data_IF_585913780161
#
_entry.id   IF_585913780161
#
_cell.length_a   1.000
_cell.length_b   1.000
_cell.length_c   1.000
_cell.angle_alpha   90.00
_cell.angle_beta   90.00
_cell.angle_gamma   90.00
#
_symmetry.space_group_name_H-M   'P 1'
#
loop_
_entity.id
_entity.type
_entity.pdbx_description
1 polymer ?
#
# COMPACT_ATOMS: atom_id res chain seq x y z
N UNK A 1 14.55 0.01 -4.76
CA UNK A 1 15.16 -0.87 -3.80
C UNK A 1 13.97 -0.91 -2.63
N UNK A 2 13.09 -1.65 -1.71
CA UNK A 2 12.25 -1.24 -0.80
C UNK A 2 12.65 -1.88 0.19
N UNK A 3 12.51 -0.98 1.27
CA UNK A 3 12.88 -1.28 3.10
C UNK A 3 12.55 -1.47 3.97
N UNK A 4 12.53 -2.25 5.06
CA UNK A 4 11.99 -2.09 6.68
C UNK A 4 13.24 -1.29 7.01
N UNK A 5 12.15 -0.06 7.59
CA UNK A 5 12.73 1.11 8.60
C UNK A 5 11.99 0.50 10.25
N UNK A 6 11.62 -0.59 10.14
CA UNK A 6 11.32 -0.54 12.23
C UNK A 6 10.46 0.35 12.63
N UNK A 7 9.11 1.20 11.63
CA UNK A 7 8.37 1.51 12.04
C UNK A 7 7.01 1.15 11.80
N UNK A 8 5.89 0.53 13.07
CA UNK A 8 4.86 -0.59 12.11
C UNK A 8 3.85 0.23 11.24
N UNK A 9 3.55 -0.10 9.99
CA UNK A 9 2.95 0.65 9.22
C UNK A 9 3.66 1.46 8.11
N UNK A 10 5.28 1.84 8.63
CA UNK A 10 6.38 2.15 7.66
C UNK A 10 6.87 1.33 6.77
N UNK A 11 7.25 1.82 5.32
CA UNK A 11 8.07 1.75 4.38
C UNK A 11 9.34 2.59 3.80
N UNK A 12 10.28 2.13 3.82
CA UNK A 12 11.46 3.05 3.02
C UNK A 12 11.52 2.62 1.86
N UNK A 13 11.95 3.33 0.61
CA UNK A 13 12.14 3.40 -0.40
C UNK A 13 13.82 3.72 -0.81
N UNK A 14 14.39 3.51 -1.97
CA UNK A 14 15.83 4.58 -2.73
C UNK A 14 15.40 3.21 -4.26
N UNK A 15 15.32 4.63 -4.70
CA UNK A 15 14.70 4.48 -6.50
C UNK A 15 15.80 5.23 -7.24
N UNK A 16 16.62 4.92 -7.65
CA UNK A 16 18.07 5.46 -8.79
C UNK A 16 17.20 6.21 -9.73
N UNK A 17 17.69 7.73 -10.29
CA UNK A 17 17.11 8.08 -11.85
C UNK A 17 18.38 8.81 -12.57
N UNK A 18 18.25 8.94 -13.36
CA UNK A 18 19.53 9.49 -14.04
C UNK A 18 20.60 11.11 -13.65
N UNK A 19 19.03 11.69 -12.63
CA UNK A 19 20.03 12.65 -11.36
C UNK A 19 19.97 12.20 -10.31
N UNK A 20 20.27 10.85 -10.03
CA UNK A 20 20.86 10.15 -8.95
C UNK A 20 19.65 9.23 -8.11
N UNK A 21 19.64 9.88 -6.73
CA UNK A 21 18.72 8.80 -5.94
C UNK A 21 17.69 9.47 -5.07
N UNK A 22 16.35 9.07 -5.00
CA UNK A 22 15.44 9.48 -4.61
C UNK A 22 15.06 8.27 -3.27
N UNK A 23 15.89 8.77 -2.20
CA UNK A 23 15.52 8.46 -0.62
C UNK A 23 14.31 8.70 0.51
N UNK A 24 13.66 7.56 0.52
CA UNK A 24 12.42 8.55 1.35
C UNK A 24 12.07 7.33 2.23
N UNK A 25 10.84 7.51 3.69
CA UNK A 25 10.24 7.21 3.95
C UNK A 25 8.82 7.22 4.21
N UNK A 26 7.47 6.21 4.40
CA UNK A 26 6.40 6.84 4.23
C UNK A 26 5.49 6.12 5.90
N UNK A 27 5.07 6.78 6.81
CA UNK A 27 4.66 5.82 8.04
C UNK A 27 3.13 6.37 8.21
N UNK A 28 2.37 6.06 8.92
CA UNK A 28 0.98 6.64 9.63
C UNK A 28 1.48 7.66 10.07
N UNK A 29 0.66 8.81 9.83
CA UNK A 29 0.47 10.40 10.60
C UNK A 29 1.06 10.53 11.85
N UNK A 30 0.33 9.72 12.82
CA UNK A 30 1.00 9.52 14.10
C UNK A 30 2.26 9.44 14.54
N UNK A 31 2.82 8.90 13.85
CA UNK A 31 4.64 8.15 13.36
C UNK A 31 5.74 9.82 12.97
N UNK A 32 4.86 10.56 12.75
CA UNK A 32 5.41 12.24 11.93
C UNK A 32 6.85 12.75 12.50
N UNK A 33 6.56 12.56 14.05
CA UNK A 33 7.75 13.15 15.20
C UNK A 33 8.92 12.55 14.46
N UNK A 34 8.81 10.87 13.89
CA UNK A 34 9.90 10.15 14.21
C UNK A 34 10.43 9.87 12.41
N UNK A 35 9.60 10.48 11.58
CA UNK A 35 9.77 10.50 10.22
C UNK A 35 11.24 10.78 9.90
N UNK A 36 11.61 12.15 9.99
CA UNK A 36 13.06 12.69 10.08
C UNK A 36 14.49 11.88 10.53
N UNK A 37 14.13 11.19 11.86
CA UNK A 37 15.69 10.55 12.40
C UNK A 37 14.51 8.42 11.61
N UNK A 38 14.17 8.51 11.20
CA UNK A 38 14.04 7.49 10.19
C UNK A 38 14.73 7.36 9.23
N UNK A 39 14.51 8.71 8.11
CA UNK A 39 15.25 8.61 7.02
C UNK A 39 16.40 9.45 7.28
N UNK A 40 16.84 9.60 8.13
CA UNK A 40 18.46 9.70 8.11
C UNK A 40 19.09 8.50 8.63
N UNK A 41 18.79 7.71 9.42
CA UNK A 41 19.23 6.46 9.22
C UNK A 41 19.06 5.15 8.48
N UNK A 42 17.75 5.58 7.79
CA UNK A 42 18.11 4.91 6.04
C UNK A 42 18.94 5.47 5.25
N UNK A 43 18.87 7.12 4.89
CA UNK A 43 20.06 7.14 3.96
C UNK A 43 21.77 6.25 4.45
N UNK A 44 21.85 6.88 5.75
CA UNK A 44 22.80 6.37 6.56
C UNK A 44 23.38 5.18 5.69
N UNK A 45 22.31 4.24 6.29
CA UNK A 45 22.40 2.42 5.94
C UNK A 45 22.46 2.50 4.52
N UNK A 46 21.66 3.36 3.89
CA UNK A 46 22.27 2.91 2.05
C UNK A 46 23.58 3.41 1.64
N UNK A 47 24.05 4.63 2.11
CA UNK A 47 25.44 4.96 1.67
C UNK A 47 26.16 3.95 2.37
N UNK A 48 26.50 3.19 3.54
CA UNK A 48 27.06 2.19 4.11
C UNK A 48 27.22 1.26 3.18
N UNK A 49 25.83 0.73 3.02
CA UNK A 49 25.71 -0.42 1.84
C UNK A 49 26.07 -0.54 0.50
N UNK A 50 26.42 0.87 0.20
CA UNK A 50 27.04 0.98 -1.24
C UNK A 50 28.27 1.57 -1.65
N UNK A 51 28.83 1.69 -0.57
CA UNK A 51 30.66 1.89 -0.69
C UNK A 51 30.60 3.15 -1.84
N UNK A 52 31.53 3.59 -0.78
CA UNK A 52 32.37 5.27 -1.58
C UNK A 52 31.55 6.42 -2.06
N UNK A 53 30.62 6.30 -2.30
CA UNK A 53 29.27 7.16 -2.53
C UNK A 53 28.91 8.18 -1.65
N UNK A 54 29.32 8.87 -1.44
CA UNK A 54 28.49 10.06 -0.71
C UNK A 54 27.48 10.75 -1.18
N UNK A 55 26.28 10.03 -0.24
CA UNK A 55 24.99 10.51 -0.57
C UNK A 55 24.70 11.93 0.27
N UNK A 56 25.05 12.85 -0.58
CA UNK A 56 24.90 14.06 0.46
C UNK A 56 23.40 14.32 0.04
N UNK A 57 22.43 15.04 0.62
CA UNK A 57 21.30 15.50 0.56
C UNK A 57 21.01 16.75 -0.20
N UNK A 58 20.35 16.48 -1.25
CA UNK A 58 20.25 18.18 -2.44
C UNK A 58 18.99 18.56 -1.90
N UNK A 59 18.02 17.57 -1.36
CA UNK A 59 16.94 18.32 -0.92
C UNK A 59 16.29 17.54 0.08
N UNK A 60 15.40 18.14 1.02
CA UNK A 60 14.41 16.91 1.45
C UNK A 60 13.03 17.67 1.89
N UNK A 61 12.30 16.61 1.30
CA UNK A 61 10.62 17.45 1.47
C UNK A 61 9.74 16.36 1.89
N UNK A 62 8.42 16.79 2.87
CA UNK A 62 7.82 15.92 2.99
C UNK A 62 6.17 16.08 3.07
N UNK A 63 5.39 15.45 2.46
CA UNK A 63 3.76 15.86 2.48
C UNK A 63 3.25 14.54 2.36
N UNK A 64 1.68 14.76 2.88
CA UNK A 64 1.01 14.12 3.24
C UNK A 64 0.20 13.16 2.33
N UNK A 65 0.02 11.93 1.72
CA UNK A 65 -0.65 11.12 1.44
C UNK A 65 -2.16 10.65 1.99
N UNK A 66 -3.13 10.57 1.14
CA UNK A 66 -4.18 10.68 1.79
C UNK A 66 -4.77 9.18 1.72
N UNK A 67 -4.28 8.51 2.21
CA UNK A 67 -4.12 6.79 2.82
C UNK A 67 -5.84 6.43 2.83
N UNK A 68 -6.28 7.24 3.29
CA UNK A 68 -7.21 7.07 4.49
C UNK A 68 -8.26 5.84 3.72
N UNK A 69 -9.18 4.92 5.12
CA UNK A 69 -9.87 3.79 4.74
C UNK A 69 -10.87 3.52 4.19
N UNK A 70 -11.33 5.08 4.35
CA UNK A 70 -13.04 5.43 4.43
C UNK A 70 -13.05 5.78 2.99
N UNK A 71 -14.70 5.82 2.45
CA UNK A 71 -14.97 6.34 0.98
C UNK A 71 -14.43 7.62 0.98
N UNK A 72 -13.61 7.29 -0.32
CA UNK A 72 -13.67 8.45 -0.95
C UNK A 72 -14.15 9.74 -1.34
N UNK A 73 -14.15 11.19 -1.29
CA UNK A 73 -14.80 12.15 -1.51
C UNK A 73 -14.53 12.56 -2.74
N UNK A 74 -15.65 12.51 -4.11
CA UNK A 74 -15.11 12.10 -5.23
C UNK A 74 -16.10 13.85 -5.60
N UNK A 75 -16.73 14.14 -4.79
CA UNK A 75 -17.47 15.96 -5.28
C UNK A 75 -18.35 15.94 -4.71
N UNK A 76 -19.16 16.97 -5.10
CA UNK A 76 -20.54 17.36 -4.54
C UNK A 76 -21.07 18.67 -5.85
N UNK A 77 -22.19 18.22 -6.45
CA UNK A 77 -22.35 19.12 -7.17
C UNK A 77 -22.15 19.24 -8.72
N UNK A 78 -21.43 20.48 -8.79
CA UNK A 78 -20.38 21.08 -10.03
C UNK A 78 -19.26 20.88 -9.60
N UNK A 79 -18.44 20.68 -8.44
CA UNK A 79 -17.03 20.22 -8.22
C UNK A 79 -16.95 18.86 -7.89
N UNK A 80 -15.75 18.10 -8.87
CA UNK A 80 -15.19 17.10 -8.58
C UNK A 80 -14.39 16.69 -8.50
N UNK A 81 -13.47 15.58 -7.86
CA UNK A 81 -12.11 15.94 -7.12
C UNK A 81 -11.52 14.10 -7.77
N UNK A 82 -10.30 14.38 -8.13
CA UNK A 82 -9.60 13.40 -8.50
C UNK A 82 -8.29 13.21 -7.66
N UNK A 83 -7.78 11.97 -7.92
CA UNK A 83 -6.28 11.75 -7.02
C UNK A 83 -6.17 11.58 -5.67
N UNK A 84 -5.39 12.53 -4.93
CA UNK A 84 -5.30 13.07 -3.63
C UNK A 84 -6.22 13.69 -2.93
N UNK A 85 -6.98 14.83 -3.80
CA UNK A 85 -7.95 15.72 -3.26
C UNK A 85 -9.40 15.02 -3.18
N UNK A 86 -9.56 13.68 -3.19
CA UNK A 86 -10.75 12.67 -3.14
C UNK A 86 -10.14 11.72 -1.98
N UNK A 87 -9.00 11.51 -2.19
CA UNK A 87 -8.36 10.50 -0.95
C UNK A 87 -8.32 9.02 -1.88
N UNK A 88 -7.92 9.04 -3.00
CA UNK A 88 -7.85 7.64 -3.97
C UNK A 88 -6.09 7.00 -4.23
N UNK A 89 -5.35 7.81 -2.82
CA UNK A 89 -3.53 6.78 -2.96
C UNK A 89 -4.92 5.69 -2.06
N UNK A 90 -3.59 4.43 -2.85
CA UNK A 90 -4.30 2.97 -2.31
C UNK A 90 -3.50 3.14 -0.47
N UNK A 91 -3.98 2.52 -0.14
CA UNK A 91 -3.96 2.42 1.68
C UNK A 91 -2.83 1.20 2.08
N UNK A 92 -2.39 0.20 1.39
CA UNK A 92 -1.45 -0.90 1.22
C UNK A 92 -0.05 -0.49 0.89
N UNK A 93 -0.15 0.04 -0.37
CA UNK A 93 1.33 0.56 -1.30
C UNK A 93 1.21 1.95 -0.87
N UNK A 94 0.73 2.61 -0.71
CA UNK A 94 0.81 4.08 -0.91
C UNK A 94 0.78 4.68 -2.42
N UNK A 95 0.68 4.29 -2.94
CA UNK A 95 0.77 4.53 -4.67
C UNK A 95 -0.64 5.47 -4.57
N UNK A 96 -0.37 6.56 -5.65
CA UNK A 96 -1.28 7.76 -6.12
C UNK A 96 -1.74 7.87 -7.40
N UNK A 97 -0.43 8.30 -8.36
CA UNK A 97 -0.08 8.41 -9.24
C UNK A 97 -1.34 8.16 -10.05
N UNK A 98 -1.27 5.93 -10.58
CA UNK A 98 -2.29 5.69 -11.74
C UNK A 98 -3.55 6.43 -11.06
N UNK A 99 -4.15 6.12 -9.62
CA UNK A 99 -5.66 6.60 -9.38
C UNK A 99 -5.94 8.21 -9.60
N UNK A 100 -4.82 8.69 -9.56
CA UNK A 100 -5.18 10.68 -9.83
C UNK A 100 -5.00 10.64 -11.56
N UNK A 101 -4.47 9.80 -12.25
CA UNK A 101 -5.05 9.83 -13.88
C UNK A 101 -5.96 9.15 -14.31
N UNK A 102 -6.22 7.74 -13.39
CA UNK A 102 -7.63 7.35 -14.33
C UNK A 102 -8.54 7.98 -13.50
N UNK A 103 -8.78 8.93 -12.33
CA UNK A 103 -10.33 9.67 -11.82
C UNK A 103 -10.12 10.83 -13.18
N UNK A 104 -8.90 11.58 -13.01
CA UNK A 104 -9.07 12.43 -13.92
C UNK A 104 -9.65 12.32 -15.55
N UNK A 105 -9.22 11.03 -15.86
CA UNK A 105 -9.63 10.88 -17.42
C UNK A 105 -11.24 10.24 -17.10
N UNK A 106 -11.83 9.58 -15.77
CA UNK A 106 -12.83 9.24 -15.88
C UNK A 106 -14.07 10.43 -15.67
N UNK A 107 -13.39 11.85 -15.02
CA UNK A 107 -14.17 12.79 -14.88
C UNK A 107 -13.96 13.65 -16.20
N UNK A 108 -13.22 13.98 -16.54
CA UNK A 108 -13.27 14.02 -18.28
C UNK A 108 -14.18 13.24 -19.28
N UNK A 109 -13.88 12.05 -19.04
CA UNK A 109 -15.15 11.06 -20.40
C UNK A 109 -16.36 11.70 -19.54
N UNK A 110 -16.90 11.69 -18.53
CA UNK A 110 -18.25 11.76 -18.16
C UNK A 110 -19.07 12.91 -18.50
N UNK A 111 -17.69 14.16 -18.36
CA UNK A 111 -18.02 15.94 -18.47
C UNK A 111 -18.64 15.61 -20.00
N UNK A 112 -17.51 15.10 -20.93
CA UNK A 112 -17.77 15.17 -22.08
C UNK A 112 -18.76 14.49 -23.22
N UNK A 113 -19.18 13.94 -22.35
CA UNK A 113 -20.95 12.54 -22.78
C UNK A 113 -22.05 13.68 -22.30
N UNK A 114 -22.16 14.99 -21.81
CA UNK A 114 -23.01 15.49 -21.31
C UNK A 114 -24.47 14.82 -20.83
N UNK A 115 -23.84 13.54 -20.21
CA UNK A 115 -25.24 13.17 -19.03
C UNK A 115 -25.63 14.41 -18.00
N UNK A 116 -26.83 14.18 -17.82
CA UNK A 116 -27.73 14.74 -16.98
C UNK A 116 -26.82 14.58 -15.63
N UNK A 117 -26.32 13.66 -15.07
CA UNK A 117 -25.89 13.48 -14.00
C UNK A 117 -24.50 12.80 -14.05
N UNK A 118 -23.74 13.72 -14.65
CA UNK A 118 -22.24 13.43 -14.43
C UNK A 118 -21.62 13.16 -13.20
N UNK A 119 -21.58 13.65 -11.96
CA UNK A 119 -21.13 13.57 -10.68
C UNK A 119 -21.14 11.64 -10.18
N UNK A 120 -23.17 11.88 -10.82
CA UNK A 120 -23.38 10.25 -10.04
C UNK A 120 -22.68 8.85 -11.12
N UNK A 121 -22.34 9.72 -12.10
CA UNK A 121 -21.86 8.49 -13.21
C UNK A 121 -20.36 8.45 -12.81
N UNK A 122 -19.49 9.52 -12.39
CA UNK A 122 -17.86 9.16 -11.91
C UNK A 122 -18.22 8.32 -10.65
N UNK A 123 -19.22 8.67 -9.94
CA UNK A 123 -19.18 7.99 -9.05
C UNK A 123 -19.75 6.30 -8.95
N UNK A 124 -20.68 6.07 -9.88
CA UNK A 124 -20.62 4.60 -10.49
C UNK A 124 -19.14 4.15 -10.82
N UNK A 125 -18.74 4.35 -11.88
CA UNK A 125 -17.33 3.90 -12.15
C UNK A 125 -16.42 4.38 -11.57
N UNK A 126 -16.14 5.13 -10.04
CA UNK A 126 -15.28 4.59 -8.88
C UNK A 126 -15.66 3.10 -8.29
N UNK A 127 -17.16 3.37 -8.15
CA UNK A 127 -17.69 1.80 -7.50
C UNK A 127 -17.04 0.58 -7.71
N UNK A 128 -17.44 0.82 -9.73
CA UNK A 128 -17.61 -0.86 -10.28
C UNK A 128 -16.08 -1.20 -10.39
N UNK A 129 -15.44 -0.12 -10.79
CA UNK A 129 -13.86 -0.53 -10.91
C UNK A 129 -12.90 -0.79 -9.71
N UNK A 130 -13.22 0.18 -8.32
CA UNK A 130 -12.24 -0.30 -7.53
C UNK A 130 -12.40 -0.33 -6.31
N UNK A 131 -14.00 -0.27 -6.08
CA UNK A 131 -14.89 -0.07 -4.19
C UNK A 131 -14.08 -1.70 -4.04
N UNK A 132 -14.02 -2.86 -4.40
CA UNK A 132 -13.42 -3.69 -4.21
C UNK A 132 -11.87 -3.82 -3.90
N UNK A 133 -11.32 -3.85 -4.73
CA UNK A 133 -9.97 -3.24 -5.02
C UNK A 133 -9.47 -2.61 -3.74
N UNK A 134 -9.92 -1.15 -3.33
CA UNK A 134 -9.77 -0.27 -2.32
C UNK A 134 -9.64 -1.19 -1.17
N UNK A 135 -11.35 -2.27 -0.55
CA UNK A 135 -11.48 -2.84 0.40
C UNK A 135 -10.89 -3.89 0.88
N UNK A 136 -9.84 -4.63 0.00
CA UNK A 136 -9.07 -5.79 0.17
C UNK A 136 -7.79 -4.89 0.05
N UNK A 137 -7.33 -3.73 -0.64
CA UNK A 137 -6.01 -3.07 -0.21
C UNK A 137 -6.33 -2.25 1.49
N UNK A 138 -7.52 -1.75 1.91
CA UNK A 138 -7.83 -1.50 3.12
C UNK A 138 -7.28 -2.72 4.06
N UNK A 139 -7.95 -3.85 3.90
CA UNK A 139 -7.37 -4.88 4.83
C UNK A 139 -6.27 -5.48 4.53
N UNK A 140 -5.28 -5.47 3.86
CA UNK A 140 -4.05 -5.75 3.77
C UNK A 140 -3.09 -5.13 4.37
N UNK A 141 -3.46 -3.46 4.14
CA UNK A 141 -2.94 -1.86 5.28
C UNK A 141 -3.28 -2.85 6.42
N UNK A 142 -4.35 -3.58 6.86
CA UNK A 142 -4.85 -3.20 8.51
C UNK A 142 -3.79 -4.84 9.13
N UNK A 143 -4.08 -6.23 7.64
CA UNK A 143 -3.52 -7.42 8.04
C UNK A 143 -1.82 -7.40 8.45
N UNK A 144 -1.46 -6.41 7.10
CA UNK A 144 -0.18 -6.48 7.09
C UNK A 144 0.60 -5.19 8.02
N UNK A 145 0.10 -4.94 8.44
CA UNK A 145 0.65 -3.48 9.74
C UNK A 145 1.53 -3.68 10.07
N UNK A 146 2.15 -4.79 10.53
CA UNK A 146 3.58 -4.70 11.02
C UNK A 146 4.26 -5.32 9.98
N UNK A 147 4.84 -4.50 8.94
CA UNK A 147 5.62 -4.24 8.28
C UNK A 147 7.61 -3.99 8.55
N UNK A 148 7.67 -5.31 9.44
CA UNK A 148 9.05 -5.46 10.16
C UNK A 148 9.95 -6.02 8.79
N UNK A 149 11.12 -6.23 9.75
CA UNK A 149 12.16 -7.02 8.61
C UNK A 149 12.10 -8.32 8.38
N UNK A 150 11.14 -9.35 9.11
CA UNK A 150 10.91 -10.39 8.81
C UNK A 150 9.70 -10.86 8.17
N UNK A 151 8.58 -10.03 7.93
CA UNK A 151 7.53 -9.87 7.20
C UNK A 151 8.20 -9.68 5.91
N UNK A 152 9.38 -8.34 5.46
CA UNK A 152 9.84 -8.56 4.01
C UNK A 152 10.42 -9.51 3.93
N UNK A 153 11.52 -10.24 4.84
CA UNK A 153 12.44 -11.76 4.53
C UNK A 153 11.48 -12.95 4.13
N UNK A 154 10.21 -12.74 4.72
CA UNK A 154 9.44 -13.87 4.20
C UNK A 154 8.27 -13.84 3.33
N UNK A 155 8.14 -12.38 3.00
CA UNK A 155 7.39 -12.06 1.59
C UNK A 155 9.09 -12.04 0.33
N UNK A 156 9.93 -11.92 0.70
CA UNK A 156 11.12 -11.79 -0.12
C UNK A 156 11.19 -13.16 -0.53
N UNK A 157 10.94 -14.48 0.10
CA UNK A 157 11.11 -15.66 0.17
C UNK A 157 9.78 -16.16 -0.75
N UNK A 158 8.91 -15.70 -0.35
CA UNK A 158 7.46 -15.96 -1.62
C UNK A 158 7.56 -15.81 -3.02
N UNK A 159 7.58 -16.35 -3.87
CA UNK A 159 7.97 -15.84 -5.43
C UNK A 159 6.71 -15.51 -5.61
N UNK A 160 5.74 -16.67 -5.29
CA UNK A 160 4.49 -16.11 -5.75
C UNK A 160 3.56 -14.99 -5.27
N UNK A 161 3.97 -14.51 -3.89
CA UNK A 161 3.58 -12.85 -3.30
C UNK A 161 4.40 -11.75 -3.89
N UNK A 162 5.53 -12.33 -4.29
CA UNK A 162 7.01 -11.08 -5.20
C UNK A 162 5.78 -11.20 -6.23
N UNK A 163 5.13 -11.70 -7.00
CA UNK A 163 5.09 -11.73 -8.65
C UNK A 163 3.70 -11.23 -8.55
N UNK A 164 2.66 -11.24 -7.56
CA UNK A 164 1.27 -11.23 -7.29
C UNK A 164 1.56 -9.11 -6.90
N UNK A 165 2.64 -9.05 -6.30
CA UNK A 165 3.11 -7.61 -5.89
C UNK A 165 3.33 -6.65 -6.87
N UNK A 166 4.33 -7.22 -7.84
CA UNK A 166 4.71 -6.63 -8.95
C UNK A 166 3.61 -6.08 -10.03
N UNK A 167 2.85 -7.83 -10.68
CA UNK A 167 1.83 -7.28 -11.27
C UNK A 167 0.67 -6.28 -10.64
N UNK A 168 0.76 -6.50 -9.33
CA UNK A 168 -0.26 -5.12 -8.46
C UNK A 168 0.51 -3.93 -8.95
N UNK A 169 1.54 -3.76 -9.13
CA UNK A 169 2.53 -1.98 -9.38
C UNK A 169 1.97 -2.12 -10.58
N UNK A 170 2.57 -2.78 -11.53
CA UNK A 170 2.33 -2.67 -13.16
C UNK A 170 0.91 -2.79 -13.19
N UNK A 171 -0.30 -2.61 -12.34
CA UNK A 171 -1.52 -2.48 -12.82
C UNK A 171 -1.85 -3.91 -13.85
N UNK A 172 -1.17 -4.71 -13.63
CA UNK A 172 -1.69 -6.51 -14.26
C UNK A 172 -2.35 -7.25 -13.25
N UNK A 173 -2.31 -6.84 -12.25
CA UNK A 173 -2.86 -7.52 -10.93
C UNK A 173 -3.93 -6.94 -9.98
N UNK A 174 -4.89 -7.33 -9.86
CA UNK A 174 -5.53 -7.16 -8.66
C UNK A 174 -5.07 -7.25 -7.49
N UNK A 175 -5.41 -6.87 -6.38
CA UNK A 175 -5.48 -7.30 -4.85
C UNK A 175 -6.39 -8.41 -4.37
N UNK A 176 -7.22 -9.19 -5.52
CA UNK A 176 -7.69 -10.50 -5.05
C UNK A 176 -6.66 -11.31 -5.00
N UNK A 177 -5.83 -11.53 -6.00
CA UNK A 177 -5.08 -12.88 -5.66
C UNK A 177 -4.06 -12.55 -4.66
N UNK A 178 -3.76 -11.12 -3.97
CA UNK A 178 -3.00 -11.30 -3.25
C UNK A 178 -3.56 -11.70 -1.84
N UNK A 179 -4.71 -11.09 -1.65
CA UNK A 179 -5.47 -11.69 -0.55
C UNK A 179 -5.86 -12.72 -0.49
N UNK A 180 -5.94 -13.66 -1.32
CA UNK A 180 -6.43 -15.13 -1.34
C UNK A 180 -5.07 -15.80 -0.62
N UNK A 181 -3.78 -15.59 -1.41
CA UNK A 181 -2.45 -15.80 -1.47
C UNK A 181 -2.29 -15.76 0.60
N UNK A 182 -2.79 -14.49 0.92
CA UNK A 182 -2.20 -13.84 2.37
C UNK A 182 -3.38 -15.01 3.29
N UNK A 183 -4.58 -15.03 2.88
CA UNK A 183 -5.39 -15.97 3.99
C UNK A 183 -5.12 -16.88 3.79
N UNK A 184 -4.81 -17.66 3.21
CA UNK A 184 -4.53 -19.32 2.88
C UNK A 184 -3.44 -19.63 3.95
N UNK A 185 -1.95 -18.54 3.60
CA UNK A 185 -0.78 -18.90 4.10
C UNK A 185 -1.46 -18.75 5.89
N UNK A 186 -1.87 -17.38 6.51
CA UNK A 186 -2.53 -17.52 7.79
C UNK A 186 -3.33 -18.54 8.10
N UNK A 187 -4.50 -18.87 7.54
CA UNK A 187 -4.78 -20.13 7.95
C UNK A 187 -4.27 -21.74 7.97
N UNK A 188 -3.30 -21.96 7.12
CA UNK A 188 -2.21 -22.44 7.12
C UNK A 188 -1.72 -22.77 8.77
N UNK A 189 -1.25 -21.35 9.17
CA UNK A 189 -0.06 -21.34 10.14
C UNK A 189 -1.01 -21.56 11.24
N UNK A 190 -2.50 -21.08 11.37
CA UNK A 190 -3.11 -21.16 12.59
C UNK A 190 -4.01 -22.65 12.39
N UNK A 191 -3.22 -23.71 11.56
CA UNK A 191 -3.89 -25.00 11.79
C UNK A 191 -2.58 -25.56 12.40
N UNK A 192 -1.59 -25.03 11.94
CA UNK A 192 -0.48 -25.80 12.78
C UNK A 192 0.09 -25.23 13.65
N UNK A 193 -0.27 -23.95 14.56
CA UNK A 193 -0.22 -23.67 15.60
C UNK A 193 -1.12 -24.53 17.06
N UNK A 194 -2.80 -24.50 16.59
CA UNK A 194 -3.35 -25.70 17.04
C UNK A 194 -3.53 -26.82 16.65
N UNK A 195 -2.12 -27.21 15.99
CA UNK A 195 -2.24 -28.99 16.06
C UNK A 195 -0.91 -29.06 17.27
N UNK A 196 -0.39 -28.40 17.68
CA UNK A 196 1.28 -28.60 18.74
C UNK A 196 0.15 -28.67 20.04
N UNK A 197 -0.87 -28.02 20.62
CA UNK A 197 -1.73 -28.45 21.93
C UNK A 197 -2.88 -28.90 22.05
N UNK A 198 -3.24 -29.83 23.13
CA UNK A 198 -4.50 -30.69 23.29
C UNK A 198 -3.98 -31.79 22.29
N UNK A 199 -3.05 -32.48 23.32
CA UNK A 199 -3.61 -34.34 23.40
C UNK A 199 -4.12 -33.89 25.22
N UNK A 200 -5.60 -34.21 24.41
CA UNK A 200 -6.18 -34.26 26.28
C UNK A 200 -7.44 -35.46 25.81
N UNK A 201 -7.04 -36.17 26.34
CA UNK A 201 -7.78 -37.28 26.53
C UNK A 201 -9.11 -37.22 27.47
N UNK A 202 -10.06 -37.49 26.74
CA UNK A 202 -11.22 -37.55 27.62
C UNK A 202 -12.19 -38.71 27.35
N UNK A 203 -12.90 -39.48 28.18
CA UNK A 203 -13.37 -40.59 28.40
C UNK A 203 -14.73 -40.87 27.70
N UNK A 204 -15.06 -42.23 26.57
CA UNK A 204 -16.20 -42.14 26.13
C UNK A 204 -17.60 -42.46 27.00
N UNK A 205 -18.68 -41.81 27.60
CA UNK A 205 -19.66 -42.43 28.07
C UNK A 205 -20.72 -43.05 26.57
N UNK A 206 -20.95 -43.86 27.15
CA UNK A 206 -22.03 -44.22 26.47
C UNK A 206 -23.65 -44.30 26.41
#
# INVERSE_FOLDING_TARGET
EMHAVGIPGALGWCFAWDGGWRIGVGAPAFFKPHLTETLDKLVKKITAMRGSISLLPVKTTGALVPTAAFWPRLGKERVFLAGDAAGLADPFSGEGIAAALQSGAAIAEVLSHGWPNPLQKYRAWWHNNYLRQRRLSTLLALTCWKKDARFFAEISRDRVWMDLLAGLMDGCSGYDALWHRTTRGCLGRMSSEVAGEIEVDMPAVK
#
